data_IF_061855162445
#
_entry.id   IF_061855162445
#
_cell.length_a   1.000
_cell.length_b   1.000
_cell.length_c   1.000
_cell.angle_alpha   90.00
_cell.angle_beta   90.00
_cell.angle_gamma   90.00
#
_symmetry.space_group_name_H-M   'P 1'
#
loop_
_entity.id
_entity.type
_entity.pdbx_description
1 polymer ?
#
# COMPACT_ATOMS: atom_id res chain seq x y z
N UNK A 1 -13.33 1.80 -12.96
CA UNK A 1 -12.15 1.58 -13.33
C UNK A 1 -12.03 -0.11 -13.38
N UNK A 2 -12.50 -0.83 -12.30
CA UNK A 2 -12.81 -2.43 -12.21
C UNK A 2 -13.73 -2.68 -12.92
N UNK A 3 -14.66 -2.08 -13.67
CA UNK A 3 -15.69 -2.96 -14.01
C UNK A 3 -15.21 -2.67 -15.56
N UNK A 4 -14.67 -1.48 -16.12
CA UNK A 4 -13.79 -1.65 -17.09
C UNK A 4 -12.89 -2.40 -17.81
N UNK A 5 -12.18 -3.10 -16.12
CA UNK A 5 -10.94 -4.07 -16.76
C UNK A 5 -12.20 -5.19 -16.90
N UNK A 6 -12.62 -5.39 -16.49
CA UNK A 6 -13.75 -7.08 -16.40
C UNK A 6 -14.06 -6.98 -17.34
N UNK A 7 -14.58 -5.59 -18.36
CA UNK A 7 -15.82 -6.00 -19.01
C UNK A 7 -14.68 -5.76 -20.78
N UNK A 8 -13.68 -5.50 -20.19
CA UNK A 8 -12.82 -5.15 -21.84
C UNK A 8 -11.61 -5.66 -21.62
N UNK A 9 -11.20 -6.42 -20.74
CA UNK A 9 -9.56 -7.71 -20.70
C UNK A 9 -10.21 -8.90 -20.52
N UNK A 10 -9.32 -9.79 -20.52
CA UNK A 10 -9.37 -10.73 -20.59
C UNK A 10 -9.47 -11.18 -18.79
N UNK A 11 -10.10 -11.43 -17.71
CA UNK A 11 -10.20 -11.34 -16.55
C UNK A 11 -10.96 -12.07 -16.02
N UNK A 12 -10.67 -13.22 -15.40
CA UNK A 12 -11.39 -14.43 -15.32
C UNK A 12 -11.24 -14.62 -13.49
N UNK A 13 -10.25 -14.52 -12.84
CA UNK A 13 -10.10 -14.25 -11.75
C UNK A 13 -10.10 -13.32 -10.80
N UNK A 14 -10.21 -13.19 -9.92
CA UNK A 14 -10.45 -11.96 -9.00
C UNK A 14 -10.02 -12.25 -7.65
N UNK A 15 -8.79 -11.70 -7.00
CA UNK A 15 -8.11 -11.49 -5.73
C UNK A 15 -8.54 -10.17 -5.09
N UNK A 16 -9.49 -10.45 -4.08
CA UNK A 16 -9.75 -8.94 -2.75
C UNK A 16 -9.30 -9.14 -1.70
N UNK A 17 -8.38 -8.09 -1.25
CA UNK A 17 -7.64 -8.27 -0.73
C UNK A 17 -7.48 -6.74 0.57
N UNK A 18 -7.15 -6.44 1.75
CA UNK A 18 -6.90 -5.16 1.87
C UNK A 18 -6.16 -5.72 3.46
N UNK A 19 -5.46 -4.20 3.87
CA UNK A 19 -4.40 -4.25 4.71
C UNK A 19 -4.80 -4.02 6.16
N UNK A 20 -4.57 -4.86 6.99
CA UNK A 20 -4.90 -4.98 8.18
C UNK A 20 -4.30 -4.15 9.17
N UNK A 21 -5.19 -2.92 10.00
CA UNK A 21 -4.48 -2.63 10.47
C UNK A 21 -3.42 -0.82 10.22
N UNK A 22 -3.86 -0.40 8.58
CA UNK A 22 -2.84 -0.27 8.32
C UNK A 22 -1.98 1.01 8.78
N UNK A 23 -3.16 2.45 9.23
CA UNK A 23 -2.07 3.68 9.22
C UNK A 23 -1.32 2.64 10.97
N UNK A 24 -1.65 1.70 11.85
CA UNK A 24 -0.89 1.48 13.14
C UNK A 24 0.37 0.19 12.70
N UNK A 25 0.32 0.59 11.20
CA UNK A 25 1.66 -0.56 11.24
C UNK A 25 2.79 0.08 10.02
N UNK A 26 2.54 1.30 9.75
CA UNK A 26 3.25 1.84 8.40
C UNK A 26 4.96 1.41 9.26
N UNK A 27 5.83 1.37 8.36
CA UNK A 27 7.32 1.91 9.14
C UNK A 27 7.41 3.18 8.73
N UNK A 28 7.91 4.33 9.53
CA UNK A 28 8.17 5.41 9.22
C UNK A 28 10.06 5.27 8.86
N UNK A 29 10.50 4.45 9.12
CA UNK A 29 11.85 4.31 8.29
C UNK A 29 11.58 4.00 7.06
N UNK A 30 11.04 3.28 6.71
CA UNK A 30 10.16 2.80 4.80
C UNK A 30 9.79 4.54 4.11
N UNK A 31 8.77 4.39 5.17
CA UNK A 31 7.77 5.88 4.87
C UNK A 31 8.80 6.86 4.10
N UNK A 32 10.02 7.31 5.29
CA UNK A 32 10.62 8.18 5.30
C UNK A 32 11.75 8.22 3.47
N UNK A 33 12.08 7.02 3.37
CA UNK A 33 12.74 6.49 2.11
C UNK A 33 12.06 6.64 1.27
N UNK A 34 11.03 6.42 1.08
CA UNK A 34 10.38 6.01 -0.10
C UNK A 34 9.65 7.93 -0.63
N UNK A 35 9.44 9.07 0.72
CA UNK A 35 9.47 9.93 0.52
C UNK A 35 11.04 10.96 -0.11
N UNK A 36 12.17 10.83 0.51
CA UNK A 36 13.01 11.32 0.15
C UNK A 36 13.35 11.07 -1.58
N UNK A 37 12.49 10.06 -2.23
CA UNK A 37 12.48 9.77 -4.16
C UNK A 37 11.66 10.72 -4.19
N UNK A 38 10.88 11.54 -3.64
CA UNK A 38 9.78 12.45 -4.41
C UNK A 38 10.24 13.91 -3.84
N UNK A 39 10.62 14.19 -2.57
CA UNK A 39 10.94 15.57 -1.94
C UNK A 39 12.29 15.69 -2.09
N UNK A 40 12.85 16.69 -2.44
CA UNK A 40 14.30 17.38 -2.04
C UNK A 40 14.54 18.13 -0.77
N UNK A 41 13.39 19.19 -0.36
CA UNK A 41 13.15 19.86 0.61
C UNK A 41 13.27 19.06 2.14
N UNK A 42 14.70 19.11 2.64
CA UNK A 42 14.76 18.62 3.92
C UNK A 42 13.54 19.37 5.04
N UNK A 43 13.61 20.68 5.00
CA UNK A 43 12.98 21.07 5.89
C UNK A 43 11.21 20.59 6.15
N UNK A 44 10.83 20.18 5.16
CA UNK A 44 9.69 19.57 4.53
C UNK A 44 9.20 18.18 4.90
N UNK A 45 10.47 17.50 4.38
CA UNK A 45 10.88 15.89 5.42
C UNK A 45 10.88 15.77 6.59
N UNK A 46 11.61 16.77 7.59
CA UNK A 46 11.51 16.82 8.86
C UNK A 46 10.13 17.37 9.51
N UNK A 47 9.43 17.78 8.87
CA UNK A 47 8.38 18.17 9.01
C UNK A 47 7.67 17.04 8.95
N UNK A 48 7.70 16.31 8.20
CA UNK A 48 6.37 15.05 7.92
C UNK A 48 7.08 14.06 8.72
N UNK A 49 8.05 14.04 9.06
CA UNK A 49 8.74 13.21 10.23
C UNK A 49 8.06 13.53 11.66
N UNK A 50 8.43 14.87 12.16
CA UNK A 50 7.49 14.55 13.37
C UNK A 50 6.17 14.62 13.19
N UNK A 51 5.51 14.57 12.68
CA UNK A 51 4.21 14.82 12.28
C UNK A 51 3.75 12.99 12.56
N UNK A 52 4.71 12.33 12.04
CA UNK A 52 4.68 10.78 12.04
C UNK A 52 5.02 10.33 13.20
N UNK A 53 5.89 11.22 14.15
CA UNK A 53 6.09 10.16 15.45
C UNK A 53 5.60 11.10 16.21
N UNK A 54 4.63 11.89 15.95
CA UNK A 54 3.64 12.55 17.47
C UNK A 54 2.83 11.29 17.26
N UNK A 55 2.12 10.58 15.93
CA UNK A 55 1.16 9.57 16.39
C UNK A 55 -0.59 10.36 15.82
N UNK A 56 -1.06 9.32 16.76
CA UNK A 56 -2.46 9.76 16.21
C UNK A 56 -3.23 10.96 16.98
N UNK A 57 -3.95 12.15 17.09
CA UNK A 57 -4.55 13.04 17.87
C UNK A 57 -6.09 12.77 17.71
N UNK A 58 -6.40 12.41 18.73
CA UNK A 58 -8.03 12.40 18.78
C UNK A 58 -8.05 13.32 20.29
N UNK A 59 -9.17 14.06 20.16
CA UNK A 59 -10.03 14.76 21.06
C UNK A 59 -8.59 15.84 21.91
N UNK A 60 -7.95 16.10 21.35
CA UNK A 60 -6.40 16.67 22.05
C UNK A 60 -5.24 15.74 22.56
N UNK A 61 -5.50 14.52 22.70
CA UNK A 61 -4.99 13.82 23.09
C UNK A 61 -3.80 13.16 21.94
N UNK A 62 -2.70 13.50 22.22
CA UNK A 62 -1.37 12.64 21.08
C UNK A 62 -1.11 11.82 21.93
N UNK A 63 -0.88 10.80 21.08
CA UNK A 63 -0.25 9.46 21.00
C UNK A 63 1.37 9.52 20.12
N UNK A 64 2.26 9.05 20.91
CA UNK A 64 3.33 8.71 20.17
C UNK A 64 3.94 7.45 19.84
N UNK A 65 3.70 7.11 18.69
CA UNK A 65 3.95 5.98 18.11
C UNK A 65 5.01 5.30 16.69
N UNK A 66 5.98 4.79 17.32
CA UNK A 66 6.96 4.49 16.12
C UNK A 66 7.01 3.07 15.03
N UNK A 67 5.84 3.63 14.71
CA UNK A 67 4.68 3.20 13.42
C UNK A 67 3.68 3.77 13.36
N UNK A 68 3.08 3.46 12.14
CA UNK A 68 1.80 4.44 12.18
C UNK A 68 1.98 5.71 11.57
N UNK A 69 0.69 6.15 11.27
CA UNK A 69 0.44 7.81 11.00
C UNK A 69 -0.59 7.92 11.45
N UNK A 70 -0.83 9.89 11.52
CA UNK A 70 -1.63 9.53 12.83
C UNK A 70 -3.32 10.12 11.83
N UNK A 71 -4.13 9.00 12.39
CA UNK A 71 -5.45 9.02 11.80
C UNK A 71 -6.13 10.14 11.52
N UNK A 72 -7.06 10.52 10.67
CA UNK A 72 -7.95 11.79 10.32
C UNK A 72 -7.29 13.00 10.46
N UNK A 73 -6.35 12.92 9.85
CA UNK A 73 -5.15 13.90 9.37
C UNK A 73 -5.06 14.16 8.35
N UNK A 74 -5.18 15.33 7.69
CA UNK A 74 -5.44 15.85 6.42
C UNK A 74 -4.03 14.88 5.31
N UNK A 75 -2.85 14.68 5.57
CA UNK A 75 -2.11 14.61 5.53
C UNK A 75 -1.83 12.95 5.47
N UNK A 76 -2.43 12.37 6.04
CA UNK A 76 -2.57 10.51 6.04
C UNK A 76 -2.78 10.08 4.80
N UNK A 77 -4.06 10.14 4.08
CA UNK A 77 -4.18 9.62 2.77
C UNK A 77 -3.42 9.87 2.45
N UNK A 78 -2.53 11.12 1.70
CA UNK A 78 -1.78 11.41 0.73
C UNK A 78 -0.47 10.50 1.49
N UNK A 79 0.03 10.71 2.62
CA UNK A 79 1.39 9.46 2.84
C UNK A 79 0.72 8.01 3.09
N UNK A 80 -0.08 7.40 2.86
CA UNK A 80 -0.70 6.09 3.21
C UNK A 80 -0.13 5.60 1.02
N UNK A 81 -0.88 6.77 0.57
CA UNK A 81 -1.16 6.62 -1.23
C UNK A 81 0.47 6.42 -1.77
N UNK A 82 1.35 7.35 -1.13
CA UNK A 82 2.58 7.00 -1.09
C UNK A 82 3.22 6.09 -0.90
N UNK A 83 3.19 5.48 0.08
CA UNK A 83 3.87 3.97 1.19
C UNK A 83 3.53 2.86 -0.41
N UNK A 84 1.92 2.49 -0.50
CA UNK A 84 1.52 2.12 -1.08
C UNK A 84 2.13 2.11 -2.40
N UNK A 85 1.74 2.83 -2.77
CA UNK A 85 2.58 3.17 -3.97
C UNK A 85 3.89 2.08 -4.52
N UNK A 86 4.74 2.93 -3.56
CA UNK A 86 6.12 2.12 -3.32
C UNK A 86 6.35 0.36 -3.23
N UNK A 87 5.46 0.23 -2.03
CA UNK A 87 5.24 -1.49 -1.42
C UNK A 87 4.28 -2.02 -2.15
N UNK A 88 3.33 -1.61 -3.06
CA UNK A 88 2.23 -2.59 -3.45
C UNK A 88 2.12 -2.47 -5.17
N UNK A 89 1.67 -0.95 -5.63
CA UNK A 89 1.68 -0.54 -7.28
C UNK A 89 2.85 -1.04 -7.98
N UNK A 90 4.04 -0.07 -7.49
CA UNK A 90 5.32 -0.69 -8.10
C UNK A 90 6.03 -2.25 -8.08
N UNK A 91 5.60 -2.71 -7.43
CA UNK A 91 5.68 -4.16 -6.88
C UNK A 91 5.19 -5.08 -8.02
N UNK A 92 3.88 -4.76 -8.03
CA UNK A 92 3.24 -5.47 -8.51
C UNK A 92 2.98 -5.10 -10.10
N UNK A 93 3.44 -3.69 -10.72
CA UNK A 93 3.91 -3.83 -11.95
C UNK A 93 4.90 -3.56 -12.63
N UNK A 94 6.06 -3.94 -11.55
CA UNK A 94 7.26 -4.41 -11.85
C UNK A 94 7.85 -5.29 -11.20
N UNK A 95 7.29 -6.19 -10.72
CA UNK A 95 7.60 -8.17 -10.61
C UNK A 95 6.93 -8.75 -10.84
N UNK A 96 5.58 -8.72 -9.95
CA UNK A 96 4.91 -9.85 -10.27
C UNK A 96 4.35 -9.89 -11.75
N UNK A 97 3.46 -8.76 -11.82
CA UNK A 97 2.84 -9.04 -13.50
C UNK A 97 4.08 -9.41 -14.77
N UNK A 98 4.85 -8.93 -14.59
CA UNK A 98 6.07 -9.63 -15.42
C UNK A 98 6.33 -11.27 -15.28
N UNK A 99 5.83 -11.92 -14.18
CA UNK A 99 6.20 -13.38 -13.91
C UNK A 99 4.52 -14.17 -14.43
N UNK A 100 3.28 -13.04 -14.73
CA UNK A 100 2.19 -13.65 -15.18
C UNK A 100 2.04 -14.40 -16.38
N UNK A 101 1.87 -14.75 -16.82
CA UNK A 101 1.52 -15.61 -18.34
C UNK A 101 0.56 -15.40 -18.75
N UNK A 102 -0.56 -14.40 -18.32
CA UNK A 102 -1.34 -13.80 -18.67
C UNK A 102 -1.62 -12.10 -18.58
N UNK A 103 -2.94 -11.83 -18.49
CA UNK A 103 -3.09 -10.54 -17.93
C UNK A 103 -3.18 -10.85 -16.68
N UNK A 104 -2.75 -9.42 -15.73
CA UNK A 104 -3.02 -9.55 -14.84
C UNK A 104 -3.21 -7.65 -14.59
N UNK A 105 -3.97 -7.08 -13.66
CA UNK A 105 -4.31 -5.88 -13.35
C UNK A 105 -4.49 -5.48 -11.69
N UNK A 106 -3.93 -4.77 -11.14
CA UNK A 106 -4.15 -4.28 -9.78
C UNK A 106 -4.89 -2.88 -9.49
N UNK A 107 -6.26 -3.14 -8.53
CA UNK A 107 -7.07 -1.86 -9.08
C UNK A 107 -7.36 -1.67 -7.23
N UNK A 108 -6.15 -0.27 -6.91
CA UNK A 108 -6.14 0.23 -5.07
C UNK A 108 -7.23 0.99 -4.99
N UNK A 109 -7.59 1.03 -3.90
CA UNK A 109 -8.47 2.93 -3.74
C UNK A 109 -8.29 2.32 -1.99
N UNK A 110 -6.54 3.34 -1.77
CA UNK A 110 -6.56 3.45 -0.14
C UNK A 110 -5.76 2.36 0.09
N UNK A 111 -6.25 1.73 0.77
CA UNK A 111 -5.55 0.22 1.46
C UNK A 111 -6.69 -1.76 0.92
N UNK A 112 -7.52 -0.11 0.27
CA UNK A 112 -8.67 -1.84 -0.21
C UNK A 112 -7.71 -2.00 -1.58
N UNK A 113 -7.63 -3.17 -2.11
CA UNK A 113 -7.45 -3.23 -3.40
C UNK A 113 -7.88 -4.73 -4.05
N UNK A 114 -8.21 -5.02 -5.50
CA UNK A 114 -8.46 -6.34 -6.40
C UNK A 114 -7.03 -6.44 -6.94
N UNK A 115 -6.89 -7.40 -7.38
CA UNK A 115 -6.22 -8.01 -8.46
C UNK A 115 -6.97 -9.16 -9.62
N UNK A 116 -6.80 -8.72 -10.57
CA UNK A 116 -7.51 -9.27 -11.57
C UNK A 116 -6.54 -10.02 -12.55
N UNK A 117 -7.03 -11.72 -12.77
CA UNK A 117 -6.16 -12.23 -13.42
C UNK A 117 -6.86 -13.40 -14.69
N UNK A 118 -6.13 -13.20 -15.87
CA UNK A 118 -6.73 -13.92 -16.82
C UNK A 118 -6.14 -15.43 -16.72
N UNK A 119 -5.84 -16.01 -16.01
CA UNK A 119 -5.43 -17.15 -15.51
C UNK A 119 -5.53 -17.75 -14.13
N UNK A 120 -5.98 -19.02 -13.59
CA UNK A 120 -5.69 -19.33 -12.19
C UNK A 120 -4.44 -19.40 -11.82
N UNK A 121 -3.65 -19.91 -12.62
CA UNK A 121 -1.96 -20.23 -12.39
C UNK A 121 -1.05 -18.75 -12.20
N UNK A 122 -1.91 -17.82 -12.23
CA UNK A 122 -0.89 -16.55 -11.91
C UNK A 122 -1.69 -16.10 -10.92
N UNK A 123 -3.25 -16.23 -10.57
CA UNK A 123 -3.69 -16.39 -9.14
C UNK A 123 -3.72 -17.04 -8.26
N UNK A 124 -3.12 -18.45 -8.49
CA UNK A 124 -3.15 -19.33 -6.99
C UNK A 124 -1.65 -18.57 -6.17
N UNK A 125 -0.14 -18.42 -6.80
CA UNK A 125 0.55 -18.01 -6.14
C UNK A 125 0.83 -16.22 -5.60
N UNK A 126 0.18 -15.63 -5.92
CA UNK A 126 -0.08 -14.29 -6.11
C UNK A 126 -0.25 -13.59 -4.05
N UNK A 127 -1.30 -14.81 -3.82
CA UNK A 127 -2.00 -14.47 -2.39
C UNK A 127 -0.39 -14.49 -1.12
N UNK A 128 0.27 -15.50 -1.28
CA UNK A 128 1.49 -15.69 -0.88
C UNK A 128 2.51 -14.99 -1.19
N UNK A 129 2.55 -14.36 -2.83
CA UNK A 129 3.71 -13.72 -2.97
C UNK A 129 3.35 -11.90 -2.63
N UNK A 130 1.97 -11.84 -2.16
CA UNK A 130 1.63 -10.97 -1.50
C UNK A 130 1.73 -10.57 -0.30
N UNK A 131 2.22 -11.68 0.59
CA UNK A 131 2.11 -11.77 2.13
C UNK A 131 3.37 -11.87 2.73
N UNK A 132 4.25 -12.05 1.51
CA UNK A 132 5.91 -11.70 1.78
C UNK A 132 6.23 -10.50 1.50
N UNK A 133 5.72 -10.00 0.21
CA UNK A 133 5.75 -8.53 0.13
C UNK A 133 5.53 -7.68 1.21
N UNK A 134 4.37 -7.78 1.47
CA UNK A 134 3.70 -6.82 3.26
C UNK A 134 4.35 -7.06 3.83
N UNK A 135 4.81 -8.23 4.30
CA UNK A 135 5.41 -8.47 6.04
C UNK A 135 7.35 -7.85 5.54
N UNK A 136 7.53 -7.94 4.44
CA UNK A 136 9.00 -6.97 4.30
C UNK A 136 8.50 -5.46 4.78
N UNK A 137 7.58 -5.09 4.62
CA UNK A 137 7.50 -3.51 4.90
C UNK A 137 6.60 -3.52 5.90
N UNK A 138 6.06 -4.54 6.97
CA UNK A 138 5.52 -4.13 8.27
C UNK A 138 4.00 -4.47 8.49
N UNK A 139 3.60 -4.80 7.03
CA UNK A 139 2.05 -4.40 7.07
C UNK A 139 1.51 -6.26 6.80
N UNK A 140 -0.09 -6.23 6.66
CA UNK A 140 -0.29 -7.92 7.18
C UNK A 140 -1.81 -7.68 6.20
N UNK A 141 -2.24 -8.60 5.70
CA UNK A 141 -3.27 -8.77 4.77
C UNK A 141 -4.46 -9.38 6.08
N UNK A 142 -5.78 -8.64 5.71
CA UNK A 142 -7.08 -8.66 6.53
C UNK A 142 -7.15 -10.39 6.45
N UNK A 143 -7.81 -10.72 7.18
CA UNK A 143 -7.74 -12.33 7.12
C UNK A 143 -9.28 -12.67 6.56
#
# INVERSE_FOLDING_TARGET
MLGHIIETRRVNYVLEADIRSFFDRVDHGWMMKFLEHRIADRNLLRLIYRFLRAGIMEAGIRYDTPEGTPQGGVISPILANIYLHYVLDLWFDKVYRKQCKGEAYLVRYADDFVICFQYLEDAKPCHRALKERLDKFGLELAP
#
